data_IF_155093547728
#
_entry.id   IF_155093547728
#
_cell.length_a   1.000
_cell.length_b   1.000
_cell.length_c   1.000
_cell.angle_alpha   90.00
_cell.angle_beta   90.00
_cell.angle_gamma   90.00
#
_symmetry.space_group_name_H-M   'P 1'
#
loop_
_entity.id
_entity.type
_entity.pdbx_description
1 polymer ?
#
# COMPACT_ATOMS: atom_id res chain seq x y z
N UNK A 1 -26.98 -45.83 44.11
CA UNK A 1 -26.46 -44.73 44.20
C UNK A 1 -26.21 -44.34 42.44
N UNK A 2 -26.98 -43.70 41.93
CA UNK A 2 -25.72 -42.72 40.63
C UNK A 2 -26.34 -41.40 40.83
N UNK A 3 -25.29 -40.75 40.98
CA UNK A 3 -25.58 -39.24 40.77
C UNK A 3 -25.14 -38.83 39.53
N UNK A 4 -25.77 -38.25 38.63
CA UNK A 4 -26.29 -37.71 37.41
C UNK A 4 -24.69 -36.12 37.60
N UNK A 5 -24.24 -36.04 37.08
CA UNK A 5 -23.37 -34.31 37.09
C UNK A 5 -24.17 -34.16 35.85
N UNK A 6 -24.59 -32.94 35.45
CA UNK A 6 -25.40 -31.99 34.52
C UNK A 6 -23.91 -31.91 33.62
N UNK A 7 -24.15 -32.13 32.37
CA UNK A 7 -23.24 -32.00 30.75
C UNK A 7 -23.34 -30.79 30.61
N UNK A 8 -22.84 -29.56 31.22
CA UNK A 8 -22.90 -27.89 30.68
C UNK A 8 -22.13 -28.25 29.33
N UNK A 9 -23.13 -28.59 28.30
CA UNK A 9 -22.01 -28.28 26.92
C UNK A 9 -21.48 -26.32 26.64
N UNK A 10 -20.35 -26.78 26.86
CA UNK A 10 -19.58 -25.38 26.45
C UNK A 10 -19.73 -25.51 24.75
N UNK A 11 -20.91 -24.44 24.46
CA UNK A 11 -21.14 -24.31 23.05
C UNK A 11 -20.16 -22.98 22.79
N UNK A 12 -18.71 -23.60 22.03
CA UNK A 12 -18.02 -22.45 21.74
C UNK A 12 -18.71 -21.71 21.45
N UNK A 13 -18.65 -20.45 21.73
CA UNK A 13 -18.90 -19.12 20.57
C UNK A 13 -17.95 -19.22 19.58
N UNK A 14 -18.94 -18.74 18.40
CA UNK A 14 -18.33 -18.46 16.77
C UNK A 14 -17.15 -17.45 17.04
N UNK A 15 -15.75 -17.74 16.65
CA UNK A 15 -15.28 -16.76 16.84
C UNK A 15 -15.98 -15.40 15.69
N UNK A 16 -16.36 -14.05 16.39
CA UNK A 16 -16.10 -13.11 16.05
C UNK A 16 -15.48 -13.21 14.57
N UNK A 17 -16.72 -13.09 13.48
CA UNK A 17 -16.09 -13.12 11.86
C UNK A 17 -14.55 -12.73 11.49
N UNK A 18 -14.08 -13.97 11.33
CA UNK A 18 -12.44 -13.67 10.99
C UNK A 18 -12.63 -12.20 9.99
N UNK A 19 -11.97 -11.56 10.12
CA UNK A 19 -11.60 -10.06 9.28
C UNK A 19 -10.68 -10.58 8.35
N UNK A 20 -11.67 -10.85 6.68
CA UNK A 20 -11.01 -11.29 5.79
C UNK A 20 -9.71 -10.83 5.14
N UNK A 21 -8.72 -11.50 5.15
CA UNK A 21 -7.12 -11.28 4.99
C UNK A 21 -6.98 -9.89 4.15
N UNK A 22 -6.67 -8.67 3.76
CA UNK A 22 -6.78 -7.77 2.69
C UNK A 22 -6.34 -8.79 1.24
N UNK A 23 -6.93 -8.64 0.44
CA UNK A 23 -6.63 -9.39 -0.81
C UNK A 23 -5.47 -8.69 -1.45
N UNK A 24 -4.39 -9.02 -2.40
CA UNK A 24 -3.87 -8.02 -2.96
C UNK A 24 -4.33 -6.70 -3.71
N UNK A 25 -5.81 -6.87 -4.43
CA UNK A 25 -5.92 -5.84 -4.70
C UNK A 25 -6.62 -4.32 -4.30
N UNK A 26 -6.94 -4.87 -2.76
CA UNK A 26 -7.56 -4.15 -1.69
C UNK A 26 -5.86 -3.35 -1.44
N UNK A 27 -5.21 -4.21 -1.15
CA UNK A 27 -3.72 -3.42 -0.23
C UNK A 27 -3.94 -2.61 -2.09
N UNK A 28 -3.56 -2.74 -2.95
CA UNK A 28 -2.45 -1.95 -4.08
C UNK A 28 -3.97 -0.59 -4.12
N UNK A 29 -5.31 -0.79 -4.33
CA UNK A 29 -6.37 0.11 -3.98
C UNK A 29 -5.68 1.08 -3.04
N UNK A 30 -5.61 0.42 -1.40
CA UNK A 30 -4.99 1.84 -0.60
C UNK A 30 -3.79 2.60 -1.09
N UNK A 31 -2.87 2.07 -1.53
CA UNK A 31 -1.82 2.40 -1.85
C UNK A 31 -2.04 3.71 -2.80
N UNK A 32 -2.85 3.07 -3.75
CA UNK A 32 -3.14 4.16 -5.07
C UNK A 32 -3.48 5.41 -4.28
N UNK A 33 -4.83 5.08 -3.18
CA UNK A 33 -5.01 6.62 -2.52
C UNK A 33 -3.67 7.06 -1.66
N UNK A 34 -3.12 6.80 -1.32
CA UNK A 34 -2.02 7.39 -0.48
C UNK A 34 -1.48 7.76 -1.29
N UNK A 35 -0.86 7.52 -2.57
CA UNK A 35 -0.42 8.20 -3.88
C UNK A 35 -0.76 9.33 -4.37
N UNK A 36 -1.99 9.20 -4.83
CA UNK A 36 -3.17 10.27 -5.01
C UNK A 36 -3.02 11.81 -3.91
N UNK A 37 -2.85 11.18 -2.75
CA UNK A 37 -3.06 12.46 -1.49
C UNK A 37 -1.50 12.85 -1.51
N UNK A 38 -0.62 11.86 -1.45
CA UNK A 38 0.70 12.60 -1.06
C UNK A 38 1.20 13.51 -2.47
N UNK A 39 0.93 12.97 -3.82
CA UNK A 39 1.00 13.96 -4.54
C UNK A 39 0.31 14.99 -4.74
N UNK A 40 -0.79 15.32 -4.83
CA UNK A 40 -1.60 16.34 -4.18
C UNK A 40 -0.92 17.86 -3.43
N UNK A 41 -0.81 16.76 -1.85
CA UNK A 41 0.41 17.44 -1.29
C UNK A 41 1.54 18.01 -1.60
N UNK A 42 2.17 17.45 -2.30
CA UNK A 42 3.52 17.51 -2.67
C UNK A 42 3.26 19.13 -4.11
N UNK A 43 2.32 18.75 -4.84
CA UNK A 43 2.00 19.63 -5.78
C UNK A 43 1.59 21.18 -4.91
N UNK A 44 0.98 21.22 -3.90
CA UNK A 44 -0.10 22.33 -2.97
C UNK A 44 1.34 22.68 -2.13
N UNK A 45 2.56 22.20 -2.27
CA UNK A 45 3.93 22.54 -1.72
C UNK A 45 3.59 21.93 0.16
N UNK A 46 3.07 21.32 0.36
CA UNK A 46 2.83 20.73 1.47
C UNK A 46 4.02 19.17 1.29
N UNK A 47 5.47 19.65 2.44
CA UNK A 47 6.27 18.51 2.10
C UNK A 47 6.29 17.67 3.28
N UNK A 48 5.46 17.66 4.31
CA UNK A 48 5.22 16.94 5.43
C UNK A 48 4.64 15.41 4.79
N UNK A 49 4.38 15.25 3.87
CA UNK A 49 4.05 13.93 2.62
C UNK A 49 4.35 12.46 3.01
N UNK A 50 5.65 12.62 3.61
CA UNK A 50 6.80 11.35 4.42
C UNK A 50 5.86 10.54 4.86
N UNK A 51 4.90 10.57 5.46
CA UNK A 51 4.15 9.61 6.28
C UNK A 51 3.22 9.03 5.57
N UNK A 52 2.44 10.22 4.64
CA UNK A 52 1.27 9.26 3.48
C UNK A 52 2.17 8.63 2.25
N UNK A 53 3.59 8.75 2.13
CA UNK A 53 4.80 7.91 0.82
C UNK A 53 4.80 6.65 1.61
N UNK A 54 5.18 6.62 3.16
CA UNK A 54 5.34 5.65 3.76
C UNK A 54 4.40 5.17 4.02
N UNK A 55 3.19 5.28 4.41
CA UNK A 55 2.21 4.25 4.01
C UNK A 55 1.53 3.96 2.85
N UNK A 56 1.62 4.26 1.39
CA UNK A 56 1.77 3.84 0.39
C UNK A 56 2.37 2.73 0.32
N UNK A 57 4.25 2.91 0.69
CA UNK A 57 4.82 1.82 0.79
C UNK A 57 4.51 0.56 1.40
N UNK A 58 4.23 0.63 2.43
CA UNK A 58 3.52 -0.37 3.29
C UNK A 58 2.65 -0.97 2.73
N UNK A 59 1.41 -0.56 1.89
CA UNK A 59 0.08 -0.94 1.31
C UNK A 59 0.55 -1.75 0.16
N UNK A 60 1.72 -1.32 -0.89
CA UNK A 60 2.22 -1.97 -2.24
C UNK A 60 2.89 -3.26 -1.49
N UNK A 61 3.72 -3.11 -0.46
CA UNK A 61 4.68 -4.39 0.06
C UNK A 61 3.99 -5.12 0.00
N UNK A 62 2.84 -4.85 0.99
CA UNK A 62 1.81 -6.01 1.38
C UNK A 62 0.66 -7.04 0.65
N UNK A 63 0.68 -5.83 -0.61
CA UNK A 63 0.17 -6.47 -2.02
C UNK A 63 0.75 -7.24 -2.37
N UNK A 64 2.22 -6.84 -2.64
CA UNK A 64 3.28 -7.23 -3.31
C UNK A 64 3.28 -8.61 -2.68
N UNK A 65 3.42 -9.08 -1.55
CA UNK A 65 3.57 -10.00 -0.38
C UNK A 65 2.51 -10.86 -0.75
N UNK A 66 1.11 -10.68 -0.85
CA UNK A 66 0.05 -11.69 -1.75
C UNK A 66 -0.22 -11.68 -2.85
N UNK A 67 0.66 -11.68 -3.80
CA UNK A 67 0.81 -11.91 -5.01
C UNK A 67 1.65 -13.08 -4.85
N UNK A 68 0.76 -14.64 -5.18
CA UNK A 68 1.10 -15.60 -4.99
C UNK A 68 2.29 -15.79 -6.27
N UNK A 69 3.37 -16.75 -5.95
CA UNK A 69 4.64 -16.65 -6.76
C UNK A 69 4.07 -17.67 -8.26
N UNK A 70 3.07 -17.55 -8.75
CA UNK A 70 2.89 -18.28 -10.17
C UNK A 70 2.75 -17.31 -11.64
N UNK A 71 3.04 -18.17 -12.41
CA UNK A 71 3.02 -17.25 -14.14
C UNK A 71 2.18 -16.47 -14.32
N UNK A 72 0.74 -16.60 -13.63
CA UNK A 72 -0.20 -15.95 -13.92
C UNK A 72 -0.18 -14.54 -13.01
N UNK A 73 0.62 -14.41 -12.44
CA UNK A 73 0.24 -12.94 -11.64
C UNK A 73 1.83 -12.55 -11.90
N UNK A 74 2.73 -12.97 -12.66
CA UNK A 74 4.31 -12.48 -13.35
C UNK A 74 4.14 -10.99 -14.10
N UNK A 75 3.14 -10.87 -14.53
CA UNK A 75 3.02 -8.98 -15.32
C UNK A 75 2.67 -8.44 -13.73
N UNK A 76 1.66 -8.30 -12.67
CA UNK A 76 1.36 -7.65 -11.85
C UNK A 76 2.40 -8.00 -11.14
N UNK A 77 3.39 -8.56 -10.78
CA UNK A 77 4.57 -8.96 -10.13
C UNK A 77 5.55 -7.94 -10.33
N UNK A 78 5.81 -7.64 -11.34
CA UNK A 78 6.74 -6.86 -12.33
C UNK A 78 6.70 -5.40 -11.87
N UNK A 79 4.83 -5.03 -12.70
CA UNK A 79 4.37 -4.35 -12.47
C UNK A 79 4.50 -3.46 -10.55
N UNK A 80 4.06 -4.09 -9.71
CA UNK A 80 4.30 -4.10 -7.91
C UNK A 80 5.78 -3.85 -7.60
N UNK A 81 6.99 -4.48 -8.70
CA UNK A 81 7.71 -4.26 -8.00
C UNK A 81 8.36 -3.05 -9.21
N UNK A 82 7.88 -2.40 -10.09
CA UNK A 82 7.83 -1.18 -10.31
C UNK A 82 7.28 0.22 -9.74
N UNK A 83 5.93 0.02 -9.04
CA UNK A 83 5.41 0.81 -8.15
C UNK A 83 6.04 1.24 -6.50
N UNK A 84 6.94 -0.35 -6.30
CA UNK A 84 7.73 -0.14 -5.21
C UNK A 84 8.92 0.68 -5.56
N UNK A 85 9.99 0.71 -6.89
CA UNK A 85 10.85 1.63 -6.98
C UNK A 85 10.59 2.57 -6.90
N UNK A 86 9.35 3.48 -7.58
CA UNK A 86 8.74 4.25 -7.77
C UNK A 86 8.15 5.40 -6.57
N UNK A 87 7.89 4.45 -5.95
CA UNK A 87 7.41 5.12 -4.26
C UNK A 87 8.66 5.43 -3.48
N UNK A 88 9.91 4.31 -3.43
CA UNK A 88 10.97 4.39 -2.94
C UNK A 88 11.76 5.92 -3.25
N UNK A 89 12.19 6.24 -4.68
CA UNK A 89 12.19 7.33 -5.42
C UNK A 89 11.79 8.56 -5.32
N UNK A 90 10.25 8.42 -5.16
CA UNK A 90 9.43 10.30 -4.57
C UNK A 90 9.81 9.96 -2.54
N UNK A 91 9.65 8.91 -2.31
CA UNK A 91 10.35 8.92 -0.43
C UNK A 91 11.30 9.37 -0.26
N UNK A 92 12.07 9.17 -1.10
CA UNK A 92 13.88 10.13 -1.41
C UNK A 92 13.75 11.54 -1.88
N UNK A 93 12.91 12.16 -2.90
CA UNK A 93 12.69 13.52 -3.37
C UNK A 93 11.67 14.51 -2.22
N UNK A 94 11.05 13.51 -1.33
CA UNK A 94 10.16 14.55 -0.23
C UNK A 94 10.72 14.75 0.74
N UNK A 95 11.67 13.88 1.43
CA UNK A 95 13.26 13.57 2.43
C UNK A 95 13.53 14.86 2.36
N UNK A 96 14.26 14.95 1.13
CA UNK A 96 15.23 16.22 0.35
C UNK A 96 13.94 17.48 0.80
N UNK A 97 13.09 17.37 0.40
CA UNK A 97 12.36 18.90 0.22
C UNK A 97 12.05 19.04 1.87
N UNK A 98 11.46 18.44 2.87
CA UNK A 98 11.58 18.42 4.46
C UNK A 98 12.29 18.90 4.97
N UNK A 99 13.72 18.02 4.51
CA UNK A 99 15.00 18.62 5.41
C UNK A 99 15.65 20.20 4.81
N UNK A 100 14.69 21.10 3.55
CA UNK A 100 14.74 21.87 3.01
C UNK A 100 16.22 22.33 2.33
N UNK A 101 16.27 20.94 1.43
CA UNK A 101 17.30 21.26 0.33
C UNK A 101 17.06 22.43 -0.39
N UNK A 102 18.16 22.92 -1.08
CA UNK A 102 18.22 24.37 -1.67
C UNK A 102 17.25 23.83 -3.39
N UNK A 103 17.36 22.93 -4.00
CA UNK A 103 16.66 22.99 -5.28
C UNK A 103 15.44 22.56 -4.87
N UNK A 104 14.77 23.14 -4.07
CA UNK A 104 13.09 23.12 -3.98
C UNK A 104 12.43 22.60 -5.21
N UNK A 105 12.90 23.16 -6.45
CA UNK A 105 11.80 22.79 -7.36
C UNK A 105 12.19 21.50 -8.38
N UNK A 106 13.24 20.90 -8.32
CA UNK A 106 14.04 20.32 -8.59
C UNK A 106 13.39 19.17 -7.89
N UNK A 107 13.38 18.93 -6.73
CA UNK A 107 13.06 18.05 -5.53
C UNK A 107 12.07 17.80 -5.95
N UNK A 108 10.58 18.79 -5.88
CA UNK A 108 9.35 18.74 -5.99
C UNK A 108 9.04 18.46 -7.48
N UNK A 109 9.36 18.43 -8.84
CA UNK A 109 9.11 18.13 -9.58
C UNK A 109 9.67 16.47 -9.56
N UNK A 110 10.43 15.99 -9.33
CA UNK A 110 10.90 14.43 -9.30
C UNK A 110 9.89 14.16 -8.34
N UNK A 111 9.65 14.42 -7.33
CA UNK A 111 8.57 14.23 -6.46
C UNK A 111 7.33 13.73 -7.55
N UNK A 112 6.80 14.25 -7.50
CA UNK A 112 5.72 14.39 -8.46
C UNK A 112 5.55 13.59 -9.65
N UNK A 113 6.84 13.24 -10.44
CA UNK A 113 6.94 12.83 -11.80
C UNK A 113 6.93 11.22 -10.80
N UNK A 114 7.94 10.87 -10.01
CA UNK A 114 7.84 9.38 -9.44
C UNK A 114 6.22 9.32 -8.86
N UNK A 115 5.88 9.96 -8.17
CA UNK A 115 4.55 9.59 -7.47
C UNK A 115 3.29 9.49 -8.67
N UNK A 116 3.47 10.12 -9.90
CA UNK A 116 2.75 9.81 -10.87
C UNK A 116 3.39 8.36 -11.96
N UNK A 117 4.05 8.11 -11.82
CA UNK A 117 5.08 7.00 -12.33
C UNK A 117 4.00 5.74 -11.82
N UNK A 118 4.46 5.55 -10.05
CA UNK A 118 3.89 4.63 -9.08
C UNK A 118 2.18 4.96 -9.22
N UNK A 119 1.79 5.76 -9.62
CA UNK A 119 0.08 5.72 -9.93
C UNK A 119 -0.51 4.67 -10.97
N UNK A 120 0.78 5.50 -12.25
CA UNK A 120 0.58 4.65 -13.22
C UNK A 120 0.40 2.92 -13.44
N UNK A 121 1.63 2.50 -12.55
CA UNK A 121 1.72 1.17 -12.09
C UNK A 121 0.75 0.43 -11.12
N UNK A 122 0.38 1.23 -10.10
CA UNK A 122 -0.56 0.97 -9.24
C UNK A 122 -2.07 0.96 -9.88
N UNK A 123 -2.38 2.07 -11.10
CA UNK A 123 -3.50 1.58 -11.49
C UNK A 123 -3.41 0.26 -12.54
N UNK A 124 -2.67 0.04 -13.24
CA UNK A 124 -2.16 -1.37 -13.80
C UNK A 124 -2.59 -2.17 -13.10
N UNK A 125 -2.42 -2.85 -11.98
CA UNK A 125 -2.04 -3.58 -11.06
C UNK A 125 -3.55 -3.96 -11.18
N UNK A 126 -4.25 -2.92 -10.35
CA UNK A 126 -5.93 -2.48 -10.27
C UNK A 126 -6.23 -3.76 -11.25
N UNK A 127 -6.33 -2.92 -12.43
CA UNK A 127 -6.84 -3.65 -13.80
C UNK A 127 -6.80 -4.96 -13.71
N UNK A 128 -5.74 -5.53 -13.60
CA UNK A 128 -5.16 -6.61 -13.87
C UNK A 128 -5.88 -8.00 -12.80
N UNK A 129 -6.11 -7.45 -11.46
CA UNK A 129 -6.21 -8.16 -10.52
C UNK A 129 -8.04 -8.13 -10.39
N UNK A 130 -8.96 -6.80 -10.95
CA UNK A 130 -10.38 -6.63 -10.86
C UNK A 130 -10.54 -8.08 -11.93
#
# INVERSE_FOLDING_TARGET
MIVTAPTTAFTRAAAPSAFAAPSPGVAFAHALVEVEHARDGVLAGQFDQLPTIDAAIAHATEGFALLAPDAAFDPARKQAQGALRELQGARYHVDNLDRGTTDVTLHQHLAVEWLGQARGYLTEIAATLA
#
